data_IF_971895252873
#
_entry.id   IF_971895252873
#
_cell.length_a   1.000
_cell.length_b   1.000
_cell.length_c   1.000
_cell.angle_alpha   90.00
_cell.angle_beta   90.00
_cell.angle_gamma   90.00
#
_symmetry.space_group_name_H-M   'P 1'
#
loop_
_entity.id
_entity.type
_entity.pdbx_description
1 polymer ?
#
# COMPACT_ATOMS: atom_id res chain seq x y z
N UNK A 1 -38.14 7.15 13.68
CA UNK A 1 -36.86 6.43 12.83
C UNK A 1 -35.59 6.62 14.22
N UNK A 2 -35.39 5.80 14.84
CA UNK A 2 -34.55 5.36 16.10
C UNK A 2 -33.39 6.38 16.53
N UNK A 3 -33.59 7.65 17.37
CA UNK A 3 -32.50 8.49 17.57
C UNK A 3 -32.03 7.91 18.86
N UNK A 4 -32.59 6.94 19.46
CA UNK A 4 -31.40 6.31 20.72
C UNK A 4 -30.49 5.97 20.66
N UNK A 5 -30.02 5.42 19.34
CA UNK A 5 -28.83 4.61 18.95
C UNK A 5 -28.02 5.71 18.42
N UNK A 6 -28.20 6.94 18.05
CA UNK A 6 -27.27 7.96 18.33
C UNK A 6 -27.07 8.66 19.73
N UNK A 7 -27.64 8.60 20.21
CA UNK A 7 -27.05 8.83 21.50
C UNK A 7 -26.20 8.23 22.60
N UNK A 8 -25.83 7.02 22.00
CA UNK A 8 -25.08 6.12 22.89
C UNK A 8 -23.66 6.66 22.29
N UNK A 9 -23.06 6.47 23.80
CA UNK A 9 -21.46 6.95 23.29
C UNK A 9 -20.43 5.70 23.25
N UNK A 10 -19.93 5.64 21.70
CA UNK A 10 -19.49 4.37 21.66
C UNK A 10 -18.02 4.73 22.48
N UNK A 11 -17.37 4.22 23.49
CA UNK A 11 -16.68 3.63 24.00
C UNK A 11 -15.92 2.81 22.94
N UNK A 12 -14.52 3.56 23.03
CA UNK A 12 -13.86 2.65 21.98
C UNK A 12 -12.37 2.13 23.25
N UNK A 13 -12.20 1.05 22.82
CA UNK A 13 -11.36 0.61 24.18
C UNK A 13 -9.52 1.33 23.53
N UNK A 14 -8.99 1.61 24.69
CA UNK A 14 -7.66 2.46 24.23
C UNK A 14 -6.53 0.63 24.03
N UNK A 15 -5.92 1.25 23.23
CA UNK A 15 -4.43 -0.46 22.99
C UNK A 15 -4.18 -0.44 23.98
N UNK A 16 -3.37 -1.71 24.55
CA UNK A 16 -2.73 -1.91 25.67
C UNK A 16 -2.08 -2.21 25.02
N UNK A 17 -0.15 -1.72 25.12
CA UNK A 17 0.65 -2.42 24.97
C UNK A 17 1.72 -2.79 26.22
N UNK A 18 0.88 -3.12 27.46
CA UNK A 18 1.54 -3.72 28.42
C UNK A 18 2.62 -5.06 28.34
N UNK A 19 2.06 -5.93 27.67
CA UNK A 19 2.60 -7.25 27.12
C UNK A 19 3.53 -7.21 25.72
N UNK A 20 3.39 -5.75 25.26
CA UNK A 20 4.46 -5.17 24.34
C UNK A 20 5.93 -5.18 24.49
N UNK A 21 6.51 -6.59 23.56
CA UNK A 21 8.11 -5.81 23.39
C UNK A 21 7.84 -4.65 23.03
N UNK A 22 9.55 -4.08 23.00
CA UNK A 22 10.41 -2.75 23.13
C UNK A 22 10.26 -2.39 21.32
N UNK A 23 10.23 -3.37 20.61
CA UNK A 23 9.86 -3.36 19.51
C UNK A 23 8.42 -2.97 18.67
N UNK A 24 7.56 -3.83 19.23
CA UNK A 24 6.13 -3.96 19.25
C UNK A 24 5.59 -2.59 19.23
N UNK A 25 5.82 -2.21 20.95
CA UNK A 25 5.48 -0.54 21.06
C UNK A 25 5.62 0.56 20.25
N UNK A 26 6.85 0.20 19.46
CA UNK A 26 7.72 1.54 18.62
C UNK A 26 7.15 1.08 17.50
N UNK A 27 6.80 0.05 16.71
CA UNK A 27 6.47 -0.22 15.96
C UNK A 27 4.89 0.56 15.70
N UNK A 28 4.16 0.76 17.07
CA UNK A 28 2.01 0.68 16.51
C UNK A 28 2.54 2.23 17.02
N UNK A 29 3.30 2.99 17.73
CA UNK A 29 3.41 4.30 17.82
C UNK A 29 3.57 4.91 16.56
N UNK A 30 5.22 4.25 15.93
CA UNK A 30 5.19 4.76 14.58
C UNK A 30 4.40 4.75 13.51
N UNK A 31 3.59 3.85 13.70
CA UNK A 31 2.95 3.61 12.98
C UNK A 31 1.83 4.65 12.79
N UNK A 32 0.81 4.70 14.09
CA UNK A 32 0.05 5.38 13.90
C UNK A 32 0.32 7.11 14.06
N UNK A 33 1.30 7.39 13.97
CA UNK A 33 2.35 8.79 14.29
C UNK A 33 1.82 8.87 12.53
N UNK A 34 2.72 7.81 11.81
CA UNK A 34 2.31 7.85 10.21
C UNK A 34 1.14 7.48 9.66
N UNK A 35 0.17 7.38 9.91
CA UNK A 35 -1.34 6.93 9.76
C UNK A 35 -0.73 6.04 8.83
N UNK A 36 -0.01 5.10 8.92
CA UNK A 36 0.04 3.64 8.28
C UNK A 36 -0.78 2.77 8.36
N UNK A 37 -2.04 2.34 9.15
CA UNK A 37 -2.78 1.76 9.47
C UNK A 37 -3.94 1.72 8.35
N UNK A 38 -4.07 0.54 7.93
CA UNK A 38 -5.37 1.06 6.36
C UNK A 38 -6.66 0.47 7.05
N UNK A 39 -7.37 2.01 7.93
CA UNK A 39 -8.53 1.56 8.42
C UNK A 39 -9.13 3.09 8.09
N UNK A 40 -10.24 3.01 8.39
CA UNK A 40 -11.23 4.08 7.93
C UNK A 40 -11.53 4.76 9.41
N UNK A 41 -10.60 4.40 10.47
CA UNK A 41 -11.13 4.84 11.88
C UNK A 41 -10.88 6.89 12.11
N UNK A 42 -12.07 7.50 11.97
CA UNK A 42 -12.57 8.65 12.02
C UNK A 42 -11.97 9.29 13.73
N UNK A 43 -12.85 8.90 14.54
CA UNK A 43 -12.61 9.11 15.59
C UNK A 43 -11.57 9.12 16.77
N UNK A 44 -10.84 8.65 17.18
CA UNK A 44 -10.01 8.50 17.90
C UNK A 44 -8.61 7.90 17.50
N UNK A 45 -7.50 8.43 18.04
CA UNK A 45 -6.16 7.90 16.80
C UNK A 45 -5.51 6.88 17.83
N UNK A 46 -6.36 6.44 19.35
CA UNK A 46 -5.63 5.78 20.43
C UNK A 46 -6.61 4.78 20.91
N UNK A 47 -6.81 3.50 19.97
CA UNK A 47 -8.36 2.43 20.03
C UNK A 47 -7.18 1.13 19.28
N UNK A 48 -8.12 0.85 19.78
CA UNK A 48 -7.74 -0.98 19.14
C UNK A 48 -8.42 -0.89 17.68
N UNK A 49 -9.63 -0.11 17.38
CA UNK A 49 -9.64 0.08 16.33
C UNK A 49 -8.79 0.57 14.98
N UNK A 50 -7.80 1.35 16.20
CA UNK A 50 -7.27 2.15 15.09
C UNK A 50 -5.44 1.85 14.77
N UNK A 51 -4.82 0.83 15.12
CA UNK A 51 -3.84 0.01 14.70
C UNK A 51 -4.36 -1.87 14.54
N UNK A 52 -5.68 -1.37 13.80
CA UNK A 52 -5.46 -2.80 12.37
C UNK A 52 -5.81 -2.53 11.14
N UNK A 53 -5.46 -3.57 9.85
CA UNK A 53 -6.07 -2.99 8.39
C UNK A 53 -6.92 -4.02 8.83
N UNK A 54 -8.56 -3.45 8.66
CA UNK A 54 -9.60 -4.10 8.59
C UNK A 54 -10.39 -3.66 7.43
N UNK A 55 -9.49 -2.75 6.34
CA UNK A 55 -10.21 -2.09 4.86
C UNK A 55 -10.16 -4.06 4.37
N UNK A 56 -11.74 -3.97 3.76
CA UNK A 56 -11.29 -4.83 2.55
C UNK A 56 -12.67 -4.00 1.15
N UNK A 57 -12.36 -4.53 0.04
CA UNK A 57 -12.86 -3.57 -1.27
C UNK A 57 -14.45 -4.63 -0.95
N UNK A 58 -15.33 -4.43 -1.50
CA UNK A 58 -17.03 -4.64 -1.94
C UNK A 58 -16.30 -4.90 -3.26
N UNK A 59 -16.87 -6.27 -3.56
CA UNK A 59 -16.33 -6.73 -4.98
C UNK A 59 -17.37 -7.02 -5.55
N UNK A 60 -17.92 -6.62 -6.60
CA UNK A 60 -19.67 -7.12 -7.21
C UNK A 60 -19.36 -7.79 -8.49
N UNK A 61 -19.70 -9.40 -8.45
CA UNK A 61 -19.92 -10.55 -9.37
C UNK A 61 -21.08 -10.98 -9.91
N UNK A 62 -21.14 -11.53 -11.16
CA UNK A 62 -22.54 -11.99 -11.25
C UNK A 62 -23.23 -13.14 -10.35
N UNK A 63 -24.38 -13.12 -10.09
CA UNK A 63 -24.91 -14.09 -9.51
C UNK A 63 -24.30 -15.59 -9.95
N UNK A 64 -24.38 -16.19 -10.83
CA UNK A 64 -23.78 -17.49 -11.26
C UNK A 64 -22.11 -17.63 -11.21
N UNK A 65 -21.43 -16.81 -10.27
CA UNK A 65 -20.41 -16.65 -10.57
C UNK A 65 -19.30 -16.72 -9.30
N UNK A 66 -19.13 -18.07 -9.20
CA UNK A 66 -18.89 -18.82 -7.50
C UNK A 66 -17.13 -18.37 -7.36
N UNK A 67 -16.72 -18.38 -8.43
CA UNK A 67 -14.96 -18.51 -8.53
C UNK A 67 -14.05 -16.92 -8.67
N UNK A 68 -14.96 -15.88 -9.36
CA UNK A 68 -14.37 -14.77 -9.64
C UNK A 68 -14.16 -14.13 -8.26
N UNK A 69 -15.37 -13.69 -7.20
CA UNK A 69 -14.74 -13.74 -6.10
C UNK A 69 -13.97 -13.95 -5.46
N UNK A 70 -13.34 -15.54 -5.28
CA UNK A 70 -12.41 -15.99 -4.36
C UNK A 70 -11.25 -15.60 -5.06
N UNK A 71 -10.59 -15.41 -6.43
CA UNK A 71 -9.23 -15.38 -7.33
C UNK A 71 -9.28 -13.73 -7.21
N UNK A 72 -10.29 -13.12 -7.11
CA UNK A 72 -10.12 -11.49 -6.89
C UNK A 72 -10.12 -11.31 -4.87
N UNK A 73 -10.32 -11.95 -4.09
CA UNK A 73 -10.19 -11.73 -2.82
C UNK A 73 -8.36 -12.42 -2.96
N UNK A 74 -7.93 -13.22 -3.34
CA UNK A 74 -6.81 -13.39 -3.12
C UNK A 74 -5.90 -12.24 -3.57
N UNK A 75 -6.38 -11.92 -4.82
CA UNK A 75 -4.99 -10.36 -5.26
C UNK A 75 -5.01 -9.37 -4.16
N UNK A 76 -6.32 -9.32 -3.10
CA UNK A 76 -6.84 -8.16 -2.54
C UNK A 76 -6.18 -8.61 -1.25
N UNK A 77 -6.20 -9.64 -0.84
CA UNK A 77 -5.30 -10.35 0.31
C UNK A 77 -3.87 -10.20 0.12
N UNK A 78 -3.07 -10.54 -1.41
CA UNK A 78 -1.75 -10.66 -1.37
C UNK A 78 -1.21 -8.86 -1.32
N UNK A 79 -2.16 -8.14 -1.99
CA UNK A 79 -1.17 -6.58 -1.89
C UNK A 79 -1.28 -6.35 -0.43
N UNK A 80 -2.75 -6.73 0.43
CA UNK A 80 -3.12 -6.17 2.56
C UNK A 80 -1.37 -6.89 2.55
N UNK A 81 -1.04 -8.24 2.64
CA UNK A 81 -0.01 -9.10 2.95
C UNK A 81 1.79 -8.52 2.66
N UNK A 82 1.13 -7.37 1.79
CA UNK A 82 2.61 -7.05 0.92
C UNK A 82 2.97 -5.29 1.33
N UNK A 83 1.97 -4.93 1.58
CA UNK A 83 1.49 -3.62 2.59
C UNK A 83 1.91 -4.00 3.89
N UNK A 84 1.72 -5.00 4.86
CA UNK A 84 2.02 -4.47 6.17
C UNK A 84 3.69 -5.40 6.50
N UNK A 85 3.79 -6.21 5.17
CA UNK A 85 5.20 -6.56 5.31
C UNK A 85 5.96 -5.44 4.35
N UNK A 86 6.00 -4.38 3.87
CA UNK A 86 6.28 -3.13 3.59
C UNK A 86 6.59 -2.17 4.98
N UNK A 87 5.36 -1.98 5.12
CA UNK A 87 5.15 -1.37 6.81
C UNK A 87 6.18 -2.01 7.69
N UNK A 88 6.42 -3.36 7.98
CA UNK A 88 7.54 -3.84 8.68
C UNK A 88 8.83 -3.23 8.42
N UNK A 89 8.77 -3.47 7.15
CA UNK A 89 10.58 -2.80 6.92
C UNK A 89 10.73 -2.08 7.12
N UNK A 90 9.54 -1.05 6.64
CA UNK A 90 9.65 0.21 7.00
C UNK A 90 10.16 0.88 8.28
N UNK A 91 9.04 0.45 9.47
CA UNK A 91 9.81 0.53 10.79
C UNK A 91 10.88 -0.29 11.68
N UNK A 92 11.54 -1.47 10.87
CA UNK A 92 12.39 -1.90 11.36
C UNK A 92 13.90 -0.86 10.81
N UNK A 93 13.53 0.01 9.81
CA UNK A 93 14.61 0.96 9.25
C UNK A 93 15.04 1.54 9.82
N UNK A 94 13.56 2.07 10.92
CA UNK A 94 14.18 3.48 11.68
C UNK A 94 13.65 2.83 13.36
N UNK A 95 13.81 1.83 13.64
CA UNK A 95 14.18 1.16 14.63
C UNK A 95 15.48 0.65 15.02
N UNK A 96 16.10 1.42 15.73
CA UNK A 96 18.10 0.99 16.06
C UNK A 96 18.20 0.53 17.44
N UNK A 97 19.29 -0.86 16.69
CA UNK A 97 19.20 -1.87 17.54
C UNK A 97 20.30 -2.53 17.96
N UNK A 98 21.21 -2.91 18.87
CA UNK A 98 22.40 -3.73 18.81
C UNK A 98 22.81 -4.89 17.60
N UNK A 99 21.72 -5.38 17.91
CA UNK A 99 21.95 -6.58 16.92
C UNK A 99 21.80 -6.14 15.42
N UNK A 100 21.29 -5.24 15.20
CA UNK A 100 21.20 -5.07 13.54
C UNK A 100 23.10 -3.82 13.42
N UNK A 101 23.07 -3.24 14.04
CA UNK A 101 24.47 -2.72 13.52
C UNK A 101 25.58 -3.93 13.94
N UNK A 102 25.50 -4.94 14.88
CA UNK A 102 26.36 -6.41 14.66
C UNK A 102 26.19 -7.04 13.34
N UNK A 103 25.33 -6.97 12.94
CA UNK A 103 24.62 -7.67 11.48
C UNK A 103 25.27 -6.57 10.43
N UNK A 104 25.55 -5.44 10.51
CA UNK A 104 25.53 -4.52 9.60
C UNK A 104 26.59 -4.60 9.49
N UNK A 105 27.83 -4.56 10.61
CA UNK A 105 29.14 -4.40 10.45
C UNK A 105 29.79 -6.05 9.82
N UNK A 106 29.24 -6.92 9.79
CA UNK A 106 29.87 -8.30 8.92
C UNK A 106 29.46 -8.08 7.62
N UNK A 107 29.31 -6.98 7.04
CA UNK A 107 28.90 -6.55 5.94
C UNK A 107 29.51 -5.67 4.95
N UNK A 108 30.98 -5.85 4.15
CA UNK A 108 31.74 -4.22 4.31
C UNK A 108 31.22 -4.04 2.72
N UNK A 109 30.98 -2.76 2.67
CA UNK A 109 30.88 -2.04 1.23
C UNK A 109 32.63 -1.02 0.38
N UNK A 110 32.51 -0.88 -0.38
CA UNK A 110 33.62 -0.29 -1.25
C UNK A 110 33.29 1.13 -0.99
N UNK A 111 34.46 2.02 -0.69
CA UNK A 111 33.87 3.60 -0.99
C UNK A 111 34.24 4.10 -1.96
N UNK A 112 32.94 4.52 -2.59
CA UNK A 112 32.59 5.22 -3.43
C UNK A 112 32.99 6.35 -4.31
N UNK A 113 33.35 6.89 -3.09
CA UNK A 113 33.62 8.72 -2.70
C UNK A 113 32.62 9.94 -3.48
N UNK A 114 31.05 9.08 -3.09
CA UNK A 114 30.04 9.85 -3.74
C UNK A 114 28.95 9.85 -2.05
N UNK A 115 29.54 10.18 -1.38
CA UNK A 115 29.34 10.23 0.13
C UNK A 115 27.88 9.67 0.12
N UNK A 116 27.72 7.98 -0.63
CA UNK A 116 26.46 7.16 -0.58
C UNK A 116 26.47 6.38 0.84
N UNK A 117 25.43 6.10 1.60
CA UNK A 117 25.29 5.69 3.25
C UNK A 117 24.81 4.03 2.67
N UNK A 118 26.10 3.11 3.37
CA UNK A 118 25.13 1.81 3.02
C UNK A 118 25.41 1.05 4.03
N UNK A 119 24.23 0.67 5.14
CA UNK A 119 24.02 -0.14 5.93
C UNK A 119 22.49 -1.07 5.90
N UNK A 120 22.55 -1.67 7.05
CA UNK A 120 21.15 -3.05 6.87
C UNK A 120 20.03 -1.86 7.12
N UNK A 121 19.72 -0.80 7.67
CA UNK A 121 18.51 -0.09 8.06
C UNK A 121 18.20 0.49 6.36
N UNK A 122 19.61 1.30 5.55
CA UNK A 122 18.83 2.02 4.58
C UNK A 122 18.91 0.18 3.26
N UNK A 123 19.54 -0.36 3.54
CA UNK A 123 18.58 -2.02 2.60
C UNK A 123 16.92 -1.68 3.11
N UNK A 124 16.74 -1.76 4.51
CA UNK A 124 15.30 -2.18 4.84
C UNK A 124 14.13 -1.36 4.21
N UNK A 125 15.00 0.16 4.60
CA UNK A 125 14.81 1.02 3.91
C UNK A 125 13.77 1.19 2.45
N UNK A 126 15.13 0.68 1.54
CA UNK A 126 15.38 0.68 -0.16
C UNK A 126 14.38 -0.51 -0.48
N UNK A 127 14.32 -1.21 0.36
CA UNK A 127 13.30 -2.96 0.61
C UNK A 127 11.74 -2.39 0.81
N UNK A 128 11.80 -1.46 1.85
CA UNK A 128 10.36 -1.31 2.25
C UNK A 128 9.49 -0.23 0.82
N UNK A 129 10.50 0.72 0.23
CA UNK A 129 9.78 1.61 -0.75
C UNK A 129 9.79 0.42 -2.05
N UNK A 130 10.81 -0.15 -2.50
CA UNK A 130 10.43 -0.98 -3.21
C UNK A 130 9.07 -2.35 -3.32
N UNK A 131 9.14 -2.20 -2.23
CA UNK A 131 7.64 -3.57 -2.02
C UNK A 131 6.40 -2.25 -1.92
N UNK A 132 6.87 -0.83 -2.37
CA UNK A 132 5.17 -0.22 -1.89
C UNK A 132 5.34 0.22 -3.32
N UNK A 133 6.14 0.22 -4.51
CA UNK A 133 6.06 0.14 -5.61
C UNK A 133 5.30 -0.77 -6.30
N UNK A 134 6.19 -2.44 -5.90
CA UNK A 134 5.58 -3.58 -6.09
C UNK A 134 3.70 -3.83 -6.31
N UNK A 135 3.35 -3.48 -4.98
CA UNK A 135 1.80 -2.82 -4.82
C UNK A 135 0.79 -2.41 -5.52
N UNK A 136 1.87 -1.36 -6.49
CA UNK A 136 0.94 -0.45 -7.56
C UNK A 136 0.64 -1.73 -8.51
N UNK A 137 1.90 -2.36 -9.14
CA UNK A 137 1.86 -3.76 -9.86
C UNK A 137 0.59 -4.42 -9.66
N UNK A 138 0.55 -4.85 -8.25
CA UNK A 138 -0.51 -5.91 -8.13
C UNK A 138 -1.83 -5.27 -8.42
N UNK A 139 -2.19 -4.05 -7.93
CA UNK A 139 -3.29 -3.15 -8.08
C UNK A 139 -3.37 -3.43 -9.04
N UNK A 140 -2.84 -2.73 -10.74
CA UNK A 140 -2.87 -3.16 -11.67
C UNK A 140 -3.39 -4.17 -12.41
N UNK A 141 -2.78 -5.44 -11.99
CA UNK A 141 -3.40 -6.63 -11.79
C UNK A 141 -4.43 -7.11 -11.67
N UNK A 142 -4.80 -6.35 -10.60
CA UNK A 142 -6.11 -6.20 -9.58
C UNK A 142 -7.75 -5.58 -10.55
N UNK A 143 -7.12 -4.21 -10.59
CA UNK A 143 -8.03 -3.89 -11.59
C UNK A 143 -7.80 -4.41 -13.10
N UNK A 144 -7.28 -5.25 -13.67
CA UNK A 144 -7.35 -5.87 -14.91
C UNK A 144 -8.04 -6.57 -15.26
N UNK A 145 -7.91 -7.53 -14.03
CA UNK A 145 -8.87 -8.69 -13.98
C UNK A 145 -10.62 -8.39 -13.67
N UNK A 146 -10.23 -7.84 -12.63
CA UNK A 146 -12.31 -7.07 -12.34
C UNK A 146 -12.48 -6.25 -13.23
N UNK A 147 -12.40 -5.59 -14.06
CA UNK A 147 -12.37 -4.55 -15.30
C UNK A 147 -12.47 -5.55 -16.52
N UNK A 148 -12.35 -6.48 -16.82
CA UNK A 148 -11.84 -7.49 -17.71
C UNK A 148 -11.22 -6.51 -18.83
N UNK A 149 -10.22 -6.11 -18.23
CA UNK A 149 -9.45 -5.13 -19.43
C UNK A 149 -9.12 -5.96 -20.77
N UNK A 150 -8.56 -7.00 -20.10
CA UNK A 150 -7.79 -8.17 -21.28
C UNK A 150 -6.61 -8.00 -21.82
N UNK A 151 -5.84 -7.26 -20.55
CA UNK A 151 -4.41 -7.08 -20.96
C UNK A 151 -3.36 -8.71 -20.66
N UNK A 152 -2.92 -8.86 -21.84
CA UNK A 152 -1.98 -9.87 -21.77
C UNK A 152 -0.56 -9.42 -21.19
N UNK A 153 0.43 -10.36 -20.72
CA UNK A 153 1.53 -10.19 -20.22
C UNK A 153 1.73 -9.05 -19.34
N UNK A 154 2.76 -8.53 -19.31
CA UNK A 154 2.96 -7.35 -18.32
C UNK A 154 2.18 -6.48 -18.11
N UNK A 155 1.48 -6.28 -16.75
CA UNK A 155 0.68 -4.95 -16.61
C UNK A 155 0.89 -4.39 -15.25
N UNK A 156 1.56 -3.22 -15.37
CA UNK A 156 2.32 -2.57 -15.13
C UNK A 156 1.10 -0.74 -14.31
N UNK A 157 1.68 -0.14 -13.34
CA UNK A 157 1.15 1.24 -13.15
C UNK A 157 0.97 2.07 -13.79
N UNK A 158 2.25 1.97 -14.75
CA UNK A 158 2.52 3.18 -15.51
C UNK A 158 1.24 2.74 -16.54
N UNK A 159 0.93 1.26 -17.00
CA UNK A 159 0.57 1.00 -18.63
C UNK A 159 -0.64 0.99 -18.49
N UNK A 160 -1.22 0.32 -17.18
CA UNK A 160 -3.03 0.04 -17.16
C UNK A 160 -3.85 1.13 -17.54
N UNK A 161 -3.55 2.91 -17.35
CA UNK A 161 -4.20 3.24 -17.79
C UNK A 161 -4.78 3.90 -18.94
N UNK A 162 -4.13 4.04 -20.03
CA UNK A 162 -3.73 4.28 -21.49
C UNK A 162 -3.78 3.23 -22.36
N UNK A 163 -4.47 3.42 -23.44
CA UNK A 163 -4.33 2.76 -24.76
C UNK A 163 -4.05 3.17 -25.70
N UNK A 164 -3.07 3.04 -26.25
CA UNK A 164 -2.91 3.45 -28.25
C UNK A 164 -4.38 2.99 -29.17
N UNK A 165 -4.47 4.49 -29.70
CA UNK A 165 -5.39 3.95 -30.49
C UNK A 165 -4.78 4.15 -31.95
N UNK A 166 -4.42 5.13 -31.88
CA UNK A 166 -3.56 5.53 -33.16
C UNK A 166 -1.79 5.80 -33.06
N UNK A 167 -1.14 6.06 -34.21
CA UNK A 167 0.08 6.22 -33.74
C UNK A 167 0.36 7.24 -32.93
N UNK A 168 0.75 7.67 -31.96
CA UNK A 168 0.79 8.51 -30.87
C UNK A 168 -0.27 9.29 -30.24
N UNK A 169 -1.65 9.02 -30.43
CA UNK A 169 -2.42 9.19 -29.96
C UNK A 169 -2.99 8.00 -28.89
N UNK A 170 -2.62 8.37 -27.23
CA UNK A 170 -3.01 7.68 -26.09
C UNK A 170 -4.32 8.04 -25.52
N UNK A 171 -5.24 7.23 -25.39
CA UNK A 171 -6.33 7.70 -24.78
C UNK A 171 -6.46 6.69 -23.29
N UNK A 172 -7.09 7.34 -22.18
CA UNK A 172 -7.97 6.43 -21.06
C UNK A 172 -8.75 5.61 -21.77
N UNK A 173 -8.78 4.13 -21.03
CA UNK A 173 -9.48 3.02 -21.34
C UNK A 173 -10.88 3.57 -21.04
N UNK A 174 -11.87 3.05 -22.15
CA UNK A 174 -13.19 3.30 -21.91
C UNK A 174 -13.77 2.86 -20.64
N UNK A 175 -13.10 1.39 -20.55
CA UNK A 175 -14.19 0.75 -19.32
C UNK A 175 -13.21 1.30 -18.17
N UNK A 176 -12.14 2.02 -17.96
CA UNK A 176 -12.15 3.05 -16.46
C UNK A 176 -12.84 4.02 -16.47
N UNK A 177 -12.98 5.18 -17.44
CA UNK A 177 -14.09 5.98 -17.73
C UNK A 177 -15.77 5.68 -17.55
N UNK A 178 -16.19 4.53 -17.87
CA UNK A 178 -17.39 4.57 -17.90
C UNK A 178 -17.72 3.76 -16.53
N UNK A 179 -16.42 3.36 -15.43
CA UNK A 179 -16.90 2.78 -14.03
C UNK A 179 -17.66 3.57 -13.41
N UNK A 180 -17.41 5.01 -13.69
CA UNK A 180 -17.99 5.77 -12.73
C UNK A 180 -17.29 5.51 -11.56
N UNK A 181 -16.32 5.11 -10.93
CA UNK A 181 -15.78 4.27 -9.75
C UNK A 181 -14.65 5.98 -9.44
N UNK A 182 -15.07 6.91 -8.53
CA UNK A 182 -14.46 7.77 -8.03
C UNK A 182 -12.66 7.66 -7.17
N UNK A 183 -12.85 6.20 -6.61
CA UNK A 183 -11.48 5.69 -5.93
C UNK A 183 -10.63 5.07 -7.39
N UNK A 184 -11.43 4.45 -8.24
CA UNK A 184 -10.39 4.19 -9.64
C UNK A 184 -9.64 5.78 -10.52
N UNK A 185 -10.54 6.73 -10.61
CA UNK A 185 -9.58 7.74 -10.66
C UNK A 185 -8.80 8.27 -9.59
N UNK A 186 -9.12 8.10 -8.60
CA UNK A 186 -8.03 8.57 -7.43
C UNK A 186 -7.09 8.28 -8.05
N UNK A 187 -6.90 6.62 -8.48
CA UNK A 187 -5.58 6.44 -8.99
C UNK A 187 -5.05 6.56 -10.29
N UNK A 188 -5.53 6.90 -10.79
CA UNK A 188 -5.57 7.76 -12.07
C UNK A 188 -4.66 8.96 -11.87
N UNK A 189 -5.19 9.44 -11.05
CA UNK A 189 -4.53 11.30 -10.44
C UNK A 189 -3.02 10.51 -10.05
N UNK A 190 -2.76 9.89 -9.15
CA UNK A 190 -1.70 9.21 -8.69
C UNK A 190 -0.74 8.56 -9.59
N UNK A 191 -1.53 8.33 -10.96
CA UNK A 191 -0.12 7.68 -12.11
C UNK A 191 0.25 8.98 -12.51
N UNK A 192 -0.84 10.31 -13.08
CA UNK A 192 -0.51 11.15 -13.50
C UNK A 192 0.68 12.40 -12.85
N UNK A 193 0.80 12.05 -11.63
CA UNK A 193 2.13 12.65 -10.32
C UNK A 193 2.95 11.98 -10.99
N UNK A 194 2.71 10.42 -11.16
CA UNK A 194 4.32 10.17 -11.40
C UNK A 194 4.98 10.40 -12.71
N UNK A 195 3.83 10.33 -13.76
CA UNK A 195 4.35 10.74 -15.07
C UNK A 195 4.82 12.36 -15.09
N UNK A 196 4.03 13.00 -14.61
CA UNK A 196 4.52 14.95 -15.08
C UNK A 196 4.26 15.37 -13.55
N UNK A 197 4.11 15.00 -12.76
CA UNK A 197 4.10 15.44 -11.23
C UNK A 197 5.38 15.48 -10.45
N UNK A 198 5.14 15.88 -9.03
CA UNK A 198 6.28 15.97 -8.18
C UNK A 198 6.72 14.92 -8.08
N UNK A 199 6.29 13.47 -8.32
CA UNK A 199 6.41 12.10 -8.35
C UNK A 199 7.77 11.67 -9.01
N UNK A 200 8.05 12.35 -10.36
CA UNK A 200 9.15 12.18 -11.38
C UNK A 200 10.16 11.43 -11.06
N UNK A 201 10.87 12.02 -10.16
CA UNK A 201 12.33 11.78 -9.72
C UNK A 201 12.07 10.50 -9.00
N UNK A 202 11.08 10.23 -8.38
CA UNK A 202 11.04 9.25 -7.65
C UNK A 202 10.72 7.92 -8.31
N UNK A 203 10.27 7.86 -9.62
CA UNK A 203 10.21 7.11 -10.60
C UNK A 203 11.48 6.54 -11.36
N UNK A 204 12.13 7.10 -11.30
CA UNK A 204 13.39 7.58 -12.16
C UNK A 204 14.66 6.58 -10.73
N UNK A 205 14.24 6.51 -9.70
CA UNK A 205 14.97 5.63 -8.58
C UNK A 205 14.79 4.15 -8.39
N UNK A 206 13.26 3.66 -8.98
CA UNK A 206 13.19 2.21 -9.69
C UNK A 206 13.52 2.00 -10.83
#
# INVERSE_FOLDING_TARGET
KDKSLLSKNLEHPQYDLSHATSFETFYIEFCSKHKLFLNFHIHEDKCEASIVDPIFISLTTSIDDNKTFYDLAKYINQIKEDYATARLLLVQSQFKRGDFDNISRRTTFANTLDYSIFNIYIGLLKSAFKEAYNILDKISRFINEYYGLGIKGNIYFTTIWQCEINKNDWKIRPKIINSENISLYSLYDIFLDFKSGYYKKVREIR
#
